data_IF_479684461576
#
_entry.id   IF_479684461576
#
_cell.length_a   1.000
_cell.length_b   1.000
_cell.length_c   1.000
_cell.angle_alpha   90.00
_cell.angle_beta   90.00
_cell.angle_gamma   90.00
#
_symmetry.space_group_name_H-M   'P 1'
#
loop_
_entity.id
_entity.type
_entity.pdbx_description
1 polymer ?
#
# COMPACT_ATOMS: atom_id res chain seq x y z
N UNK A 1 8.04 -13.93 -7.43
CA UNK A 1 9.38 -13.63 -7.23
C UNK A 1 9.48 -12.49 -6.35
N UNK A 2 10.85 -12.26 -5.74
CA UNK A 2 11.55 -10.67 -4.82
C UNK A 2 11.83 -10.21 -6.26
N UNK A 3 11.64 -10.73 -7.87
CA UNK A 3 11.67 -9.27 -8.77
C UNK A 3 10.68 -8.16 -8.69
N UNK A 4 9.54 -8.20 -8.51
CA UNK A 4 8.64 -7.37 -8.48
C UNK A 4 8.32 -7.14 -6.76
N UNK A 5 9.48 -6.88 -6.24
CA UNK A 5 9.51 -6.44 -4.39
C UNK A 5 9.68 -4.67 -4.96
N UNK A 6 9.01 -3.68 -4.41
CA UNK A 6 9.65 -2.32 -5.11
C UNK A 6 10.81 -1.92 -4.13
N UNK A 7 11.54 -1.22 -4.57
CA UNK A 7 12.70 -0.98 -4.16
C UNK A 7 12.93 0.90 -4.13
N UNK A 8 12.13 1.72 -5.03
CA UNK A 8 12.29 3.20 -4.82
C UNK A 8 10.66 3.60 -5.37
N UNK A 9 10.08 4.80 -5.23
CA UNK A 9 8.96 5.16 -5.58
C UNK A 9 8.33 6.83 -5.20
N UNK A 10 7.51 6.71 -5.71
CA UNK A 10 6.60 8.01 -5.20
C UNK A 10 5.97 7.30 -3.80
N UNK A 11 6.89 8.80 -2.74
CA UNK A 11 6.46 8.67 -1.69
C UNK A 11 6.54 10.43 -1.01
N UNK A 12 6.70 10.55 0.05
CA UNK A 12 6.46 11.56 1.13
C UNK A 12 8.16 11.69 1.35
N UNK A 13 8.22 12.40 1.69
CA UNK A 13 10.15 12.60 2.99
C UNK A 13 10.40 11.57 3.42
N UNK A 14 9.67 10.11 2.95
CA UNK A 14 9.90 9.33 3.60
C UNK A 14 9.81 7.78 3.14
N UNK A 15 10.44 6.81 3.68
CA UNK A 15 10.20 5.34 2.59
C UNK A 15 9.16 4.87 3.50
N UNK A 16 9.46 3.64 3.40
CA UNK A 16 8.72 2.60 4.81
C UNK A 16 8.67 1.03 4.35
N UNK A 17 8.16 0.82 5.41
CA UNK A 17 7.94 -0.94 5.41
C UNK A 17 6.66 -1.53 5.44
N UNK A 18 5.72 -1.20 4.36
CA UNK A 18 4.47 -1.65 5.00
C UNK A 18 4.26 -3.06 5.26
N UNK A 19 3.23 -3.52 6.46
CA UNK A 19 2.84 -4.66 6.68
C UNK A 19 1.55 -5.06 7.53
N UNK A 20 1.33 -6.07 7.64
CA UNK A 20 -0.12 -6.57 8.30
C UNK A 20 0.39 -6.76 9.18
N UNK A 21 1.19 -6.83 9.96
CA UNK A 21 1.41 -7.72 11.37
C UNK A 21 2.70 -6.64 12.30
N UNK A 22 2.44 -7.27 13.81
CA UNK A 22 3.33 -6.70 15.02
C UNK A 22 4.18 -7.94 14.88
N UNK A 23 3.90 -8.82 14.65
CA UNK A 23 4.90 -10.30 14.65
C UNK A 23 4.52 -11.04 13.37
N UNK A 24 6.12 -11.75 12.91
CA UNK A 24 5.47 -12.63 11.37
C UNK A 24 4.75 -13.56 11.54
N UNK A 25 4.40 -13.96 12.78
CA UNK A 25 3.50 -15.46 12.85
C UNK A 25 1.81 -15.26 13.26
N UNK A 26 2.10 -13.96 13.64
CA UNK A 26 0.18 -12.87 14.33
C UNK A 26 -0.55 -13.21 13.20
N UNK A 27 -2.31 -12.93 13.25
CA UNK A 27 -2.62 -12.81 12.40
C UNK A 27 -2.89 -11.65 11.57
N UNK A 28 -3.37 -11.47 10.47
CA UNK A 28 -3.23 -10.02 9.91
C UNK A 28 -4.13 -9.03 10.67
N UNK A 29 -3.98 -7.98 10.75
CA UNK A 29 -4.93 -7.08 10.89
C UNK A 29 -5.13 -6.15 9.68
N UNK A 30 -6.37 -5.93 9.36
CA UNK A 30 -6.31 -4.21 8.60
C UNK A 30 -6.38 -3.10 9.14
N UNK A 31 -6.55 -3.30 10.47
CA UNK A 31 -6.29 -1.77 11.43
C UNK A 31 -4.76 -1.19 11.50
N UNK A 32 -3.80 -1.95 11.13
CA UNK A 32 -2.69 -2.15 11.72
C UNK A 32 -1.97 -0.80 11.00
N UNK A 33 -1.71 0.04 12.12
CA UNK A 33 -0.62 1.35 11.59
C UNK A 33 0.09 1.80 10.41
N UNK A 34 0.69 0.19 10.32
CA UNK A 34 1.40 -0.02 8.79
C UNK A 34 0.95 -0.09 7.60
N UNK A 35 -0.70 -0.07 7.61
CA UNK A 35 -1.51 -0.49 6.24
C UNK A 35 -2.62 0.30 5.98
N UNK A 36 -3.06 0.53 7.08
CA UNK A 36 -4.48 1.66 7.31
C UNK A 36 -4.26 2.35 6.12
N UNK A 37 -5.15 2.85 4.94
CA UNK A 37 -5.16 3.62 4.05
C UNK A 37 -5.47 5.30 4.68
N UNK A 38 -5.03 5.91 3.91
CA UNK A 38 -5.33 7.41 4.22
C UNK A 38 -6.52 7.67 4.63
N UNK A 39 -7.09 8.34 5.35
CA UNK A 39 -8.59 9.64 5.22
C UNK A 39 -8.45 10.28 4.57
N UNK A 40 -7.73 10.82 3.80
CA UNK A 40 -7.73 12.28 2.51
C UNK A 40 -6.40 12.14 2.30
N UNK A 41 -6.25 12.68 0.94
CA UNK A 41 -4.65 12.35 0.26
C UNK A 41 -3.88 13.23 0.92
N UNK A 42 -2.60 12.77 1.07
CA UNK A 42 -1.35 13.76 1.53
C UNK A 42 -1.51 13.46 3.03
N UNK A 43 -2.28 12.61 4.03
CA UNK A 43 -2.73 12.91 5.40
C UNK A 43 -1.25 11.78 6.00
N UNK A 44 -0.66 12.26 6.71
CA UNK A 44 0.50 12.06 7.29
C UNK A 44 0.40 12.36 9.02
N UNK A 45 0.35 10.85 9.55
CA UNK A 45 0.36 10.79 11.15
C UNK A 45 1.86 10.56 11.94
N UNK A 46 2.12 9.65 11.74
CA UNK A 46 3.75 9.32 11.94
C UNK A 46 4.58 8.44 11.46
N UNK A 47 5.32 8.53 11.66
CA UNK A 47 6.81 7.76 10.58
C UNK A 47 6.26 6.00 10.56
N UNK A 48 5.43 5.64 11.80
CA UNK A 48 5.00 3.95 11.69
C UNK A 48 3.34 3.89 10.97
N UNK A 49 2.96 5.05 10.37
CA UNK A 49 2.04 4.69 9.41
C UNK A 49 2.45 4.62 8.17
N UNK A 50 3.61 3.53 7.75
CA UNK A 50 4.27 3.06 6.78
C UNK A 50 3.35 2.75 5.17
N UNK A 51 2.35 2.59 5.07
CA UNK A 51 1.47 2.59 3.63
C UNK A 51 1.06 4.17 3.58
N UNK A 52 0.80 4.64 4.17
CA UNK A 52 0.08 6.42 4.03
C UNK A 52 1.39 7.23 3.21
N UNK A 53 2.81 6.37 3.39
CA UNK A 53 3.88 7.27 3.06
C UNK A 53 4.41 7.39 0.93
N UNK A 54 3.22 5.97 0.89
CA UNK A 54 3.22 6.05 -0.78
C UNK A 54 2.03 6.18 -1.29
N UNK A 55 1.07 5.86 -0.44
CA UNK A 55 -0.68 5.97 -1.18
C UNK A 55 -0.93 7.28 -0.43
N UNK A 56 -0.42 8.49 -1.74
CA UNK A 56 -0.72 9.47 -2.37
C UNK A 56 -1.14 9.65 -4.18
N UNK A 57 -2.26 10.87 -4.33
CA UNK A 57 -2.32 10.73 -5.64
C UNK A 57 -1.98 12.25 -6.11
N UNK A 58 -0.58 11.53 -6.67
CA UNK A 58 0.08 12.60 -7.69
C UNK A 58 0.30 12.59 -8.73
N UNK A 59 -0.17 11.56 -9.60
CA UNK A 59 -0.59 11.01 -10.63
C UNK A 59 -2.00 10.44 -10.89
N UNK A 60 -2.82 11.20 -10.27
CA UNK A 60 -4.34 11.21 -10.94
C UNK A 60 -4.36 9.70 -10.72
N UNK A 61 -4.58 9.31 -9.17
CA UNK A 61 -5.28 7.65 -8.90
C UNK A 61 -4.01 6.66 -9.24
N UNK A 62 -2.70 7.32 -9.35
CA UNK A 62 -1.31 6.45 -10.04
C UNK A 62 -0.27 7.11 -8.78
N UNK A 63 0.92 5.97 -8.94
CA UNK A 63 1.89 6.45 -8.06
C UNK A 63 3.20 5.94 -8.81
N UNK A 64 4.46 5.71 -9.33
CA UNK A 64 5.44 5.66 -9.75
C UNK A 64 6.37 4.45 -8.82
N UNK A 65 6.78 3.36 -9.44
CA UNK A 65 7.10 2.30 -8.32
C UNK A 65 8.15 1.47 -9.39
N UNK A 66 9.56 1.63 -8.92
CA UNK A 66 10.89 0.95 -9.78
C UNK A 66 10.82 -0.54 -8.77
N UNK A 67 11.20 -1.44 -9.36
CA UNK A 67 11.13 -3.00 -8.89
C UNK A 67 12.62 -3.40 -8.71
N UNK A 68 12.58 -4.20 -8.45
CA UNK A 68 13.87 -5.57 -8.00
C UNK A 68 14.48 -5.72 -9.42
N UNK A 69 13.56 -5.88 -10.47
CA UNK A 69 13.60 -6.13 -12.03
C UNK A 69 14.44 -5.09 -12.52
N UNK A 70 14.32 -4.10 -11.84
CA UNK A 70 14.42 -2.78 -12.17
C UNK A 70 14.01 -2.04 -13.38
N UNK A 71 12.61 -2.82 -13.74
CA UNK A 71 11.57 -2.32 -14.16
C UNK A 71 10.65 -1.38 -13.55
N UNK A 72 10.36 -0.43 -14.54
CA UNK A 72 9.66 0.94 -13.69
C UNK A 72 7.58 0.75 -13.96
N UNK A 73 7.25 1.17 -13.06
CA UNK A 73 5.46 0.71 -13.43
C UNK A 73 4.39 2.04 -13.11
N UNK A 74 3.86 2.32 -13.43
CA UNK A 74 2.52 3.31 -12.90
C UNK A 74 1.85 2.18 -12.29
N UNK A 75 1.73 2.78 -10.60
CA UNK A 75 0.84 1.74 -10.25
C UNK A 75 -0.54 2.17 -9.71
N UNK A 76 -1.86 2.15 -9.77
CA UNK A 76 -2.62 2.14 -8.82
C UNK A 76 -2.62 2.68 -7.17
N UNK A 77 -3.30 3.68 -6.84
CA UNK A 77 -3.19 3.32 -5.41
C UNK A 77 -3.42 2.41 -4.93
N UNK A 78 -4.48 2.48 -5.04
CA UNK A 78 -5.38 0.82 -4.39
C UNK A 78 -3.94 -0.83 -4.77
N UNK A 79 -3.34 -0.77 -5.54
CA UNK A 79 -2.87 -1.60 -6.07
C UNK A 79 -1.44 -1.51 -4.71
N UNK A 80 -0.91 -0.39 -4.33
CA UNK A 80 0.06 -0.42 -3.21
C UNK A 80 0.10 -2.15 -2.39
N UNK A 81 -0.93 -1.88 -1.97
CA UNK A 81 -1.86 -3.25 -1.10
C UNK A 81 -1.67 -4.35 -1.67
N UNK A 82 -1.33 -4.85 -3.33
CA UNK A 82 -1.09 -5.87 -3.41
C UNK A 82 0.36 -6.08 -3.97
N UNK A 83 1.19 -5.14 -3.69
CA UNK A 83 2.90 -5.05 -3.87
C UNK A 83 3.21 -6.03 -3.32
N UNK A 84 4.42 -7.08 -3.67
CA UNK A 84 5.33 -7.94 -2.56
C UNK A 84 6.32 -7.05 -1.99
N UNK A 85 5.97 -6.19 -1.04
CA UNK A 85 6.47 -4.92 -0.09
C UNK A 85 7.85 -5.90 0.21
N UNK A 86 7.41 -7.33 0.94
CA UNK A 86 8.90 -8.17 1.69
C UNK A 86 8.35 -9.07 1.40
N UNK A 87 9.40 -10.56 1.88
CA UNK A 87 9.19 -11.56 1.83
C UNK A 87 8.09 -12.39 2.16
N UNK A 88 7.55 -11.80 3.21
CA UNK A 88 5.95 -12.82 4.14
C UNK A 88 5.14 -11.27 3.85
N UNK A 89 5.14 -10.52 2.95
CA UNK A 89 3.89 -9.47 2.58
C UNK A 89 2.73 -10.48 2.01
N UNK A 90 1.84 -10.31 2.88
CA UNK A 90 0.25 -10.74 2.57
C UNK A 90 -0.60 -9.90 1.11
N UNK A 91 -0.02 -10.49 -0.45
CA UNK A 91 -0.84 -9.46 -1.07
C UNK A 91 -1.99 -10.21 -1.93
N UNK A 92 -2.42 -10.59 -0.37
CA UNK A 92 -4.01 -11.36 -0.77
C UNK A 92 -4.49 -10.63 0.84
N UNK A 93 -3.78 -9.64 1.17
CA UNK A 93 -4.22 -9.27 2.83
C UNK A 93 -5.79 -8.50 2.43
N UNK A 94 -5.95 -8.06 3.95
CA UNK A 94 -7.24 -7.85 4.00
C UNK A 94 -7.56 -5.96 2.86
N UNK A 95 -6.89 -5.33 2.67
CA UNK A 95 -7.32 -4.36 2.12
C UNK A 95 -6.81 -5.11 0.35
N UNK A 96 -7.61 -5.57 -0.10
CA UNK A 96 -7.59 -6.50 -1.52
C UNK A 96 -8.96 -7.25 -1.92
N UNK A 97 -9.49 -7.04 -2.43
CA UNK A 97 -11.04 -7.72 -3.08
C UNK A 97 -11.00 -9.59 -2.67
N UNK A 98 -9.92 -10.38 -2.70
CA UNK A 98 -9.85 -11.56 -1.45
C UNK A 98 -9.77 -11.28 -0.54
N UNK A 99 -9.01 -10.32 0.18
CA UNK A 99 -9.04 -10.11 1.73
C UNK A 99 -10.45 -9.89 2.39
N UNK A 100 -11.58 -9.55 0.99
CA UNK A 100 -12.92 -9.04 1.38
C UNK A 100 -13.28 -7.19 1.19
N UNK A 101 -12.09 -6.87 1.01
CA UNK A 101 -12.45 -5.11 0.99
C UNK A 101 -13.63 -4.98 0.06
N UNK A 102 -14.29 -4.00 0.67
CA UNK A 102 -15.44 -3.54 0.01
C UNK A 102 -15.25 -2.02 -0.58
N UNK A 103 -15.99 -1.17 -1.49
CA UNK A 103 -15.71 -0.30 -1.46
C UNK A 103 -16.34 0.86 -0.67
N UNK A 104 -16.95 0.25 0.48
CA UNK A 104 -17.14 1.97 1.86
C UNK A 104 -16.57 1.22 2.51
N UNK A 105 -15.72 0.47 2.39
CA UNK A 105 -14.32 0.53 3.54
C UNK A 105 -13.23 1.31 3.64
N UNK A 106 -12.92 1.61 2.22
CA UNK A 106 -12.08 2.41 1.60
C UNK A 106 -12.21 4.23 2.15
N UNK A 107 -11.60 4.65 2.47
CA UNK A 107 -12.17 5.94 2.67
C UNK A 107 -12.11 6.43 1.62
N UNK A 108 -13.29 7.75 1.76
CA UNK A 108 -14.36 8.59 0.65
C UNK A 108 -13.71 8.83 -0.60
N UNK A 109 -12.43 9.55 -0.68
CA UNK A 109 -11.65 9.86 -1.45
C UNK A 109 -11.07 8.89 -2.47
N UNK A 110 -10.54 7.93 -1.88
CA UNK A 110 -10.16 6.14 -2.26
C UNK A 110 -10.90 5.78 -3.06
N UNK A 111 -12.62 5.76 -2.75
CA UNK A 111 -13.39 4.76 -3.50
C UNK A 111 -13.64 4.95 -5.42
N UNK A 112 -13.67 6.14 -5.20
CA UNK A 112 -13.24 6.58 -6.60
C UNK A 112 -12.25 5.76 -7.59
N UNK A 113 -11.17 5.56 -7.39
CA UNK A 113 -10.20 4.51 -7.75
C UNK A 113 -10.80 3.27 -8.08
N UNK A 114 -9.99 2.39 -9.41
CA UNK A 114 -9.76 1.22 -9.47
C UNK A 114 -9.87 0.12 -8.75
N UNK A 115 -10.66 -0.83 -8.34
CA UNK A 115 -10.05 -2.10 -7.53
C UNK A 115 -8.81 -2.83 -7.78
N UNK A 116 -7.89 -3.19 -7.37
CA UNK A 116 -7.08 -4.41 -8.19
C UNK A 116 -7.42 -5.59 -8.08
#
# INVERSE_FOLDING_TARGET
>A
GAALAPVFGDAMWRGGGPCYRTNESGPLDPKFNRIIPPEYDGQWISFSSEMMHFAIDRHNAFVNQLFMDWSVRRVGIKELWKLKWHRRFNVNGPWTKVGGVQLNDWPQWMRKFKEH
#
